data_IF_387907661824
#
_entry.id   IF_387907661824
#
_cell.length_a   1.000
_cell.length_b   1.000
_cell.length_c   1.000
_cell.angle_alpha   90.00
_cell.angle_beta   90.00
_cell.angle_gamma   90.00
#
_symmetry.space_group_name_H-M   'P 1'
#
loop_
_entity.id
_entity.type
_entity.pdbx_description
1 polymer ?
#
# COMPACT_ATOMS: atom_id res chain seq x y z
N UNK A 1 16.87 13.85 -10.96
CA UNK A 1 15.25 14.01 -10.70
C UNK A 1 15.24 15.23 -11.69
N UNK A 2 13.45 14.30 -12.17
CA UNK A 2 12.74 15.15 -13.08
C UNK A 2 12.22 16.22 -12.03
N UNK A 3 12.20 17.73 -12.30
CA UNK A 3 11.32 18.59 -11.68
C UNK A 3 9.66 18.65 -11.72
N UNK A 4 9.01 18.78 -10.60
CA UNK A 4 7.60 18.28 -11.06
C UNK A 4 7.09 19.72 -11.64
N UNK A 5 6.27 19.53 -12.75
CA UNK A 5 5.93 20.28 -13.37
C UNK A 5 4.32 20.83 -13.11
N UNK A 6 4.77 21.77 -12.15
CA UNK A 6 3.50 22.59 -11.21
C UNK A 6 2.27 23.46 -11.93
N UNK A 7 2.74 23.54 -13.72
CA UNK A 7 2.00 24.26 -14.56
C UNK A 7 0.67 23.04 -15.15
N UNK A 8 0.56 21.83 -14.26
CA UNK A 8 -0.40 20.71 -14.76
C UNK A 8 -1.27 20.30 -13.57
N UNK A 9 -2.47 20.09 -13.89
CA UNK A 9 -3.29 20.10 -12.81
C UNK A 9 -3.11 18.66 -12.36
N UNK A 10 -3.58 19.00 -11.10
CA UNK A 10 -3.40 17.95 -9.69
C UNK A 10 -4.14 16.78 -10.04
N UNK A 11 -3.96 15.60 -10.22
CA UNK A 11 -4.67 14.30 -10.42
C UNK A 11 -4.87 13.66 -9.18
N UNK A 12 -5.93 13.54 -8.41
CA UNK A 12 -5.72 12.61 -7.31
C UNK A 12 -5.62 11.17 -7.52
N UNK A 13 -4.70 10.52 -7.24
CA UNK A 13 -4.73 8.87 -7.65
C UNK A 13 -5.46 8.17 -6.17
N UNK A 14 -6.14 7.42 -6.52
CA UNK A 14 -6.39 6.40 -5.34
C UNK A 14 -5.66 5.37 -5.25
N UNK A 15 -5.59 5.34 -4.08
CA UNK A 15 -4.00 3.92 -3.60
C UNK A 15 -4.53 3.66 -2.61
N UNK A 16 -4.41 2.22 -2.28
CA UNK A 16 -4.52 0.92 -1.29
C UNK A 16 -3.09 0.80 -0.59
N UNK A 17 -3.06 0.34 0.39
CA UNK A 17 -2.21 0.47 1.61
C UNK A 17 -2.31 -0.71 2.12
N UNK A 18 -1.40 -2.15 1.80
CA UNK A 18 -0.83 -3.15 2.30
C UNK A 18 -0.12 -3.74 3.14
N UNK A 19 -0.04 -3.48 4.69
CA UNK A 19 0.89 -4.41 5.58
C UNK A 19 0.67 -5.65 5.54
N UNK A 20 1.92 -5.82 5.00
CA UNK A 20 2.48 -7.51 5.28
C UNK A 20 2.96 -7.84 6.86
N UNK A 21 2.47 -8.37 7.62
CA UNK A 21 2.99 -9.11 8.95
C UNK A 21 2.05 -9.75 9.70
N UNK A 22 3.04 -10.60 10.29
CA UNK A 22 2.44 -12.16 11.03
C UNK A 22 2.05 -11.71 12.60
N UNK A 23 2.40 -9.98 12.63
CA UNK A 23 2.22 -9.69 14.34
C UNK A 23 1.37 -8.38 14.51
N UNK A 24 1.56 -7.52 13.42
CA UNK A 24 1.03 -6.36 13.22
C UNK A 24 -0.52 -6.76 13.14
N UNK A 25 -1.83 -5.82 13.60
CA UNK A 25 -2.49 -5.27 13.62
C UNK A 25 -3.13 -3.73 13.36
N UNK A 26 -4.12 -3.58 13.14
CA UNK A 26 -4.71 -2.30 12.21
C UNK A 26 -4.33 -1.43 13.70
N UNK A 27 -4.65 -1.56 14.90
CA UNK A 27 -4.33 -0.73 16.47
C UNK A 27 -2.74 -0.77 15.95
N UNK A 28 -1.88 -1.05 15.22
CA UNK A 28 -0.06 -1.27 16.34
C UNK A 28 0.87 -1.13 14.69
N UNK A 29 -0.07 -1.08 13.28
CA UNK A 29 0.87 -0.83 12.35
C UNK A 29 1.11 0.86 12.16
N UNK A 30 2.07 1.07 12.67
CA UNK A 30 2.67 2.60 12.24
C UNK A 30 3.12 2.35 10.89
N UNK A 31 3.40 2.16 10.26
CA UNK A 31 4.05 2.12 8.64
C UNK A 31 2.41 2.27 7.87
N UNK A 32 1.68 1.37 8.18
CA UNK A 32 0.55 1.80 7.32
C UNK A 32 0.24 2.92 8.24
N UNK A 33 -0.41 3.43 8.88
CA UNK A 33 -1.13 4.35 9.13
C UNK A 33 0.14 5.71 8.42
N UNK A 34 1.77 5.48 8.84
CA UNK A 34 1.66 6.90 8.33
C UNK A 34 1.94 7.45 6.64
N UNK A 35 1.51 5.87 5.62
CA UNK A 35 1.19 6.10 3.93
C UNK A 35 0.42 6.65 4.06
N UNK A 36 -1.04 6.18 4.92
CA UNK A 36 -2.65 6.78 5.15
C UNK A 36 -2.08 8.63 4.90
N UNK A 37 -1.51 8.60 6.52
CA UNK A 37 -1.73 10.11 6.44
C UNK A 37 -0.69 10.91 5.11
N UNK A 38 0.00 10.44 4.71
CA UNK A 38 0.77 10.57 3.73
C UNK A 38 0.43 11.23 2.42
N UNK A 39 -0.52 9.95 2.05
CA UNK A 39 -1.57 10.18 0.80
C UNK A 39 -2.49 11.10 0.97
N UNK A 40 -3.38 11.06 2.29
CA UNK A 40 -4.16 12.11 2.57
C UNK A 40 -3.81 13.99 2.08
N UNK A 41 -2.77 13.70 3.42
CA UNK A 41 -1.72 15.14 3.08
C UNK A 41 -1.30 15.42 1.93
N UNK A 42 -0.85 14.62 0.94
CA UNK A 42 -0.22 14.64 -0.40
C UNK A 42 -1.31 15.42 -1.44
N UNK A 43 -3.13 15.24 -0.73
CA UNK A 43 -4.12 15.46 -1.55
C UNK A 43 -4.49 14.05 -2.25
N UNK A 44 -3.78 13.10 -2.34
CA UNK A 44 -4.49 11.69 -2.69
C UNK A 44 -6.06 11.21 -1.58
N UNK A 45 -6.24 9.85 -2.59
CA UNK A 45 -7.59 8.98 -1.94
C UNK A 45 -6.66 7.77 -1.36
N UNK A 46 -7.25 7.87 0.03
CA UNK A 46 -7.20 6.15 0.35
C UNK A 46 -8.45 5.85 -0.20
N UNK A 47 -8.18 4.45 -0.90
CA UNK A 47 -9.03 3.67 -1.38
C UNK A 47 -9.35 2.10 -0.37
N UNK A 48 -8.57 1.95 0.15
CA UNK A 48 -8.29 0.64 1.34
C UNK A 48 -7.58 0.60 1.75
N UNK A 49 -7.31 -0.43 2.95
CA UNK A 49 -5.97 -0.48 3.81
C UNK A 49 -6.36 -1.98 4.16
N UNK A 50 -5.18 -2.86 4.06
CA UNK A 50 -5.51 -4.29 4.19
C UNK A 50 -3.80 -4.67 5.42
N UNK A 51 -4.16 -5.63 6.00
CA UNK A 51 -2.79 -6.34 6.77
C UNK A 51 -3.17 -8.13 6.25
N UNK A 52 -2.15 -8.12 5.21
CA UNK A 52 -1.82 -9.92 5.45
C UNK A 52 -0.90 -10.58 6.26
N UNK A 53 -0.62 -11.66 6.90
CA UNK A 53 0.98 -13.11 7.06
C UNK A 53 1.30 -12.93 6.12
N UNK A 54 2.35 -12.79 6.51
CA UNK A 54 3.79 -13.09 5.31
C UNK A 54 3.48 -14.73 4.68
N UNK A 55 2.14 -14.40 3.38
CA UNK A 55 2.11 -15.31 2.98
C UNK A 55 2.12 -15.47 1.72
N UNK A 56 2.58 -16.14 0.70
CA UNK A 56 2.10 -15.45 -1.04
C UNK A 56 0.69 -15.49 -1.47
N UNK A 57 0.37 -17.21 -0.98
CA UNK A 57 -1.07 -17.05 -1.27
C UNK A 57 -2.38 -15.44 -0.83
N UNK A 58 -1.72 -15.01 0.26
CA UNK A 58 -2.93 -14.10 0.54
C UNK A 58 -2.52 -12.83 0.35
N UNK A 59 -1.28 -12.17 0.25
CA UNK A 59 -0.94 -11.45 -0.51
C UNK A 59 -1.08 -11.15 -1.95
N UNK A 60 -1.13 -12.42 -2.92
CA UNK A 60 -1.67 -12.02 -4.18
C UNK A 60 -3.07 -11.97 -4.16
N UNK A 61 -4.06 -13.35 -3.32
CA UNK A 61 -5.40 -13.07 -3.68
C UNK A 61 -5.68 -11.61 -2.96
N UNK A 62 -5.28 -11.07 -1.92
CA UNK A 62 -5.45 -9.40 -1.48
C UNK A 62 -5.23 -8.05 -2.72
N UNK A 63 -3.82 -8.48 -3.70
CA UNK A 63 -3.64 -7.61 -4.58
C UNK A 63 -4.55 -8.35 -5.61
N UNK A 64 -5.07 -9.16 -6.31
CA UNK A 64 -5.67 -9.27 -7.38
C UNK A 64 -7.20 -8.75 -7.07
N UNK A 65 -7.68 -8.69 -6.00
CA UNK A 65 -9.42 -8.48 -5.55
C UNK A 65 -9.00 -6.88 -6.06
N UNK A 66 -7.39 -5.68 -5.70
CA UNK A 66 -7.30 -4.62 -5.86
C UNK A 66 -7.53 -4.26 -7.15
N UNK A 67 -6.57 -4.92 -7.99
CA UNK A 67 -6.76 -5.03 -9.40
C UNK A 67 -7.49 -5.01 -10.56
N UNK A 68 -8.84 -5.66 -9.48
CA UNK A 68 -9.99 -5.43 -10.28
C UNK A 68 -10.83 -4.43 -9.60
N UNK A 69 -10.01 -3.61 -8.72
CA UNK A 69 -11.28 -2.49 -8.50
C UNK A 69 -10.84 -1.33 -9.19
N UNK A 70 -11.88 -0.19 -10.23
CA UNK A 70 -11.31 0.57 -10.68
C UNK A 70 -11.35 1.95 -9.88
N UNK A 71 -11.90 1.70 -8.76
CA UNK A 71 -10.96 2.96 -7.92
C UNK A 71 -9.55 3.34 -7.49
N UNK A 72 -8.81 1.99 -7.93
CA UNK A 72 -7.27 1.92 -7.03
C UNK A 72 -6.79 2.08 -8.56
N UNK A 73 -5.77 2.93 -8.35
CA UNK A 73 -5.04 3.07 -9.25
C UNK A 73 -3.35 2.82 -9.14
N UNK A 74 -3.13 2.67 -7.33
CA UNK A 74 -1.38 2.37 -7.08
C UNK A 74 -1.57 1.32 -6.01
N UNK A 75 -1.00 0.60 -5.56
CA UNK A 75 -1.00 -0.40 -4.08
C UNK A 75 0.44 0.11 -4.14
N UNK A 76 0.63 0.40 -2.31
CA UNK A 76 1.60 0.28 -1.86
C UNK A 76 1.31 -1.13 -0.91
N UNK A 77 2.56 -1.58 -1.01
CA UNK A 77 3.04 -2.70 0.67
C UNK A 77 4.13 -2.00 1.74
N UNK A 78 4.04 -2.61 2.74
CA UNK A 78 4.90 -2.22 3.45
C UNK A 78 5.39 -3.65 4.36
N UNK A 79 6.60 -3.64 4.50
CA UNK A 79 6.62 -5.28 5.39
C UNK A 79 6.97 -6.36 4.54
N UNK A 80 7.29 -8.06 4.55
CA UNK A 80 8.09 -8.83 3.70
C UNK A 80 9.06 -8.72 3.33
N UNK A 81 9.66 -7.75 2.95
CA UNK A 81 10.89 -7.80 2.01
C UNK A 81 12.70 -7.44 2.75
N UNK A 82 12.38 -8.55 3.57
CA UNK A 82 13.57 -9.25 4.69
C UNK A 82 14.64 -10.18 3.80
N UNK A 83 15.40 -10.47 4.26
CA UNK A 83 16.25 -11.43 3.29
C UNK A 83 16.34 -12.76 3.69
N UNK A 84 15.34 -13.10 4.94
CA UNK A 84 15.08 -14.44 5.68
C UNK A 84 14.24 -15.31 4.53
N UNK A 85 13.97 -16.65 4.47
CA UNK A 85 13.49 -17.68 3.52
C UNK A 85 12.11 -17.55 4.28
N UNK A 86 11.80 -16.53 4.78
CA UNK A 86 10.03 -16.15 4.61
C UNK A 86 9.51 -14.96 4.37
N UNK A 87 10.41 -14.58 3.48
CA UNK A 87 10.44 -12.95 3.29
C UNK A 87 10.38 -13.03 1.31
N UNK A 88 8.64 -12.99 1.35
CA UNK A 88 7.79 -13.40 -0.26
C UNK A 88 7.61 -12.22 -1.22
N UNK A 89 7.70 -11.04 -0.05
CA UNK A 89 7.33 -9.81 -1.34
C UNK A 89 8.04 -9.54 -2.33
N UNK A 90 9.29 -9.74 -2.51
CA UNK A 90 10.33 -9.88 -4.25
C UNK A 90 10.15 -10.58 -4.77
#
# INVERSE_FOLDING_TARGET
MGKVDDSRPFIAVGFAVLTISDTRSLADDKSGSTLVDRIEAAGHRLVERGIVTDDVGKIRDKIHEWIANPAIDAVLTTGGTGFTGRDVTP
#
